data_IF_702980756842
#
_entry.id   IF_702980756842
#
_cell.length_a   1.000
_cell.length_b   1.000
_cell.length_c   1.000
_cell.angle_alpha   90.00
_cell.angle_beta   90.00
_cell.angle_gamma   90.00
#
_symmetry.space_group_name_H-M   'P 1'
#
loop_
_entity.id
_entity.type
_entity.pdbx_description
1 polymer ?
#
# COMPACT_ATOMS: atom_id res chain seq x y z
N UNK A 1 2.07 1.75 14.88
CA UNK A 1 2.44 0.79 14.20
C UNK A 1 2.21 0.86 12.48
N UNK A 2 3.88 0.20 12.51
CA UNK A 2 4.03 0.27 10.81
C UNK A 2 4.63 -0.44 10.32
N UNK A 3 3.94 -1.26 8.89
CA UNK A 3 3.72 -2.39 7.86
C UNK A 3 4.88 -1.33 6.70
N UNK A 4 5.71 -1.84 6.54
CA UNK A 4 6.95 -1.55 6.08
C UNK A 4 7.52 -3.04 4.92
N UNK A 5 8.15 -2.16 3.26
CA UNK A 5 8.30 -2.88 2.09
C UNK A 5 9.10 -2.68 1.75
N UNK A 6 9.83 -1.79 2.24
CA UNK A 6 11.01 -1.18 1.70
C UNK A 6 12.51 -0.11 2.60
N UNK A 7 13.56 -0.82 2.00
CA UNK A 7 14.72 -0.23 3.24
C UNK A 7 14.67 1.51 3.21
N UNK A 8 14.23 2.17 2.16
CA UNK A 8 13.79 3.75 2.42
C UNK A 8 13.15 4.22 3.54
N UNK A 9 12.17 3.29 3.92
CA UNK A 9 11.07 3.96 5.12
C UNK A 9 11.66 3.12 6.39
N UNK A 10 12.36 2.10 5.97
CA UNK A 10 13.20 1.40 7.40
C UNK A 10 14.13 2.62 8.43
N UNK A 11 14.76 3.37 7.01
CA UNK A 11 16.23 4.06 7.54
C UNK A 11 15.27 5.32 7.93
N UNK A 12 14.99 5.87 7.58
CA UNK A 12 14.21 7.02 8.08
C UNK A 12 13.21 7.37 9.28
N UNK A 13 12.01 5.96 9.47
CA UNK A 13 11.84 5.97 10.79
C UNK A 13 12.13 6.52 12.00
N UNK A 14 11.45 6.88 12.84
CA UNK A 14 11.14 7.01 14.34
C UNK A 14 11.29 6.02 15.19
N UNK A 15 12.54 5.75 15.54
CA UNK A 15 12.56 4.90 16.71
C UNK A 15 12.06 4.39 17.46
N UNK A 16 10.89 5.11 17.81
CA UNK A 16 10.01 4.46 18.98
C UNK A 16 8.54 4.07 18.95
N UNK A 17 8.76 3.56 17.01
CA UNK A 17 7.76 3.15 16.20
C UNK A 17 7.69 1.59 16.20
N UNK A 18 6.92 0.51 16.49
CA UNK A 18 6.85 -0.66 16.52
C UNK A 18 6.37 -0.87 14.94
N UNK A 19 7.78 -1.16 13.95
CA UNK A 19 8.15 -1.55 12.56
C UNK A 19 7.80 -3.02 12.77
N UNK A 20 7.44 -3.69 11.55
CA UNK A 20 7.52 -4.96 11.23
C UNK A 20 7.37 -4.48 9.60
N UNK A 21 8.83 -5.52 8.65
CA UNK A 21 9.00 -5.28 7.84
C UNK A 21 8.29 -6.89 6.99
N UNK A 22 7.57 -6.87 6.05
CA UNK A 22 7.36 -7.56 5.23
C UNK A 22 8.01 -7.78 3.69
N UNK A 23 9.05 -8.96 3.58
CA UNK A 23 9.68 -8.98 2.55
C UNK A 23 9.69 -10.64 2.06
N UNK A 24 9.76 -10.83 0.48
CA UNK A 24 9.38 -12.27 0.08
C UNK A 24 10.47 -12.76 -0.69
N UNK A 25 11.69 -11.44 -0.81
CA UNK A 25 13.00 -11.65 -1.66
C UNK A 25 14.00 -12.57 -0.43
N UNK A 26 14.34 -13.58 -0.67
CA UNK A 26 14.91 -14.36 0.39
C UNK A 26 16.51 -13.89 0.65
N UNK A 27 16.89 -13.13 -0.82
CA UNK A 27 18.36 -12.30 -0.52
C UNK A 27 18.31 -10.97 0.01
N UNK A 28 16.98 -10.53 -0.49
CA UNK A 28 16.66 -8.77 0.21
C UNK A 28 16.48 -9.41 1.42
N UNK A 29 15.86 -10.17 2.17
CA UNK A 29 15.54 -10.80 3.64
C UNK A 29 16.97 -10.50 4.43
N UNK A 30 17.50 -11.19 3.54
CA UNK A 30 19.37 -11.36 4.62
C UNK A 30 20.19 -9.94 4.56
N UNK A 31 19.88 -9.75 3.70
CA UNK A 31 20.49 -8.05 3.54
C UNK A 31 20.02 -7.51 4.46
N UNK A 32 18.65 -7.45 4.62
CA UNK A 32 18.29 -6.32 5.56
C UNK A 32 18.04 -7.09 6.87
N UNK A 33 18.52 -8.73 7.26
CA UNK A 33 18.63 -8.74 8.70
C UNK A 33 20.08 -8.27 9.17
N UNK A 34 21.11 -8.71 7.61
CA UNK A 34 22.39 -8.09 8.20
C UNK A 34 22.45 -6.65 8.34
N UNK A 35 21.65 -5.81 7.60
CA UNK A 35 21.78 -4.22 7.67
C UNK A 35 20.86 -3.80 9.00
N UNK A 36 19.81 -4.52 8.97
CA UNK A 36 19.00 -3.94 10.59
C UNK A 36 19.11 -4.64 11.44
N UNK A 37 20.06 -5.25 12.25
CA UNK A 37 20.22 -6.17 13.40
C UNK A 37 19.19 -5.95 14.69
N UNK A 38 18.50 -4.71 14.65
CA UNK A 38 17.78 -4.41 15.66
C UNK A 38 16.51 -4.65 15.01
N UNK A 39 16.08 -5.27 14.11
CA UNK A 39 15.06 -5.55 13.29
C UNK A 39 14.80 -6.88 13.28
N UNK A 40 15.49 -7.86 13.02
CA UNK A 40 15.37 -9.01 13.27
C UNK A 40 14.01 -10.04 13.42
N UNK A 41 14.07 -9.56 14.31
CA UNK A 41 12.37 -10.61 14.97
C UNK A 41 11.57 -9.93 14.14
N UNK A 42 11.72 -8.69 13.82
CA UNK A 42 10.41 -7.53 13.15
C UNK A 42 10.49 -8.20 11.60
N UNK A 43 11.39 -8.51 10.71
CA UNK A 43 11.61 -9.04 9.46
C UNK A 43 10.87 -9.88 9.47
N UNK A 44 9.68 -10.31 8.46
CA UNK A 44 8.84 -11.43 8.36
C UNK A 44 9.14 -11.87 6.59
N UNK A 45 9.50 -12.87 6.01
CA UNK A 45 10.04 -13.54 5.27
C UNK A 45 8.27 -14.10 4.57
N UNK A 46 7.71 -13.44 3.98
CA UNK A 46 6.57 -13.49 3.81
C UNK A 46 5.66 -13.03 2.50
N UNK A 47 4.62 -13.61 1.54
CA UNK A 47 4.00 -13.00 0.90
C UNK A 47 2.63 -12.39 1.41
N UNK A 48 3.09 -10.62 0.99
CA UNK A 48 1.92 -10.04 1.70
C UNK A 48 0.92 -10.34 1.36
N UNK A 49 0.53 -10.97 0.21
CA UNK A 49 -0.62 -10.55 -0.49
C UNK A 49 -1.47 -12.11 0.49
N UNK A 50 -0.39 -12.93 0.45
CA UNK A 50 -1.58 -14.26 1.41
C UNK A 50 -1.15 -14.31 2.63
N UNK A 51 -0.93 -13.35 3.40
CA UNK A 51 -0.73 -13.29 4.92
C UNK A 51 -2.23 -13.13 5.35
N UNK A 52 -2.09 -13.08 6.85
CA UNK A 52 -3.19 -13.07 7.85
C UNK A 52 -2.88 -11.53 8.54
N UNK A 53 -3.87 -10.45 8.00
CA UNK A 53 -2.84 -8.96 8.61
C UNK A 53 -3.43 -9.11 9.77
N UNK A 54 -4.73 -9.61 9.84
CA UNK A 54 -5.06 -9.74 11.61
C UNK A 54 -4.48 -9.69 12.48
N UNK A 55 -3.46 -10.69 12.39
CA UNK A 55 -2.53 -11.58 13.62
C UNK A 55 -1.40 -10.64 13.08
N UNK A 56 -1.24 -9.88 12.61
CA UNK A 56 0.46 -9.02 12.65
C UNK A 56 0.70 -8.13 13.80
N UNK A 57 -0.38 -7.85 13.72
CA UNK A 57 -0.31 -6.60 15.45
C UNK A 57 -1.55 -6.96 16.21
N UNK A 58 -1.34 -8.37 16.52
CA UNK A 58 -2.14 -9.07 17.41
C UNK A 58 -3.49 -7.90 16.93
N UNK A 59 -4.59 -7.65 15.84
CA UNK A 59 -5.83 -6.60 15.95
C UNK A 59 -6.19 -5.17 15.92
N UNK A 60 -4.32 -4.96 16.20
CA UNK A 60 -4.36 -3.45 16.72
C UNK A 60 -4.16 -2.69 15.02
N UNK A 61 -4.71 -1.51 14.73
CA UNK A 61 -4.51 -0.70 13.57
C UNK A 61 -3.07 0.07 13.70
N UNK A 62 -2.94 -0.05 12.19
CA UNK A 62 -1.35 0.22 12.13
C UNK A 62 -1.15 1.05 10.22
N UNK A 63 -0.39 1.43 10.57
CA UNK A 63 0.27 2.14 9.20
C UNK A 63 0.73 1.36 8.33
N UNK A 64 0.09 1.16 6.54
CA UNK A 64 0.83 0.53 5.78
C UNK A 64 1.58 1.49 4.47
N UNK A 65 3.06 1.34 4.78
CA UNK A 65 3.64 2.16 3.83
C UNK A 65 4.75 1.43 3.16
N UNK A 66 5.71 1.52 2.19
CA UNK A 66 6.12 1.25 0.88
C UNK A 66 6.68 1.55 -0.15
N UNK A 67 7.46 1.09 -1.30
CA UNK A 67 8.25 0.97 -2.33
C UNK A 67 7.07 -0.21 -3.32
N UNK A 68 6.20 -0.13 -3.30
CA UNK A 68 5.10 -0.97 -3.89
C UNK A 68 5.43 -1.53 -5.43
N UNK A 69 5.69 -3.11 -5.53
CA UNK A 69 5.99 -3.49 -6.78
C UNK A 69 4.81 -2.74 -7.71
N UNK A 70 5.22 -3.03 -8.88
CA UNK A 70 4.70 -1.77 -9.55
C UNK A 70 3.24 -2.97 -10.32
N UNK A 71 3.81 -4.37 -10.54
CA UNK A 71 3.32 -5.41 -11.27
C UNK A 71 2.16 -6.11 -10.02
N UNK A 72 2.25 -5.39 -8.83
CA UNK A 72 1.06 -6.26 -7.61
C UNK A 72 0.47 -5.02 -7.01
N UNK A 73 1.01 -3.59 -7.44
CA UNK A 73 0.17 -2.72 -6.58
C UNK A 73 -1.08 -2.48 -6.24
N UNK A 74 -1.67 -3.06 -7.41
CA UNK A 74 -3.26 -2.63 -7.61
C UNK A 74 -3.95 -4.19 -6.83
N UNK A 75 -3.21 -5.55 -6.38
CA UNK A 75 -3.41 -6.42 -5.60
C UNK A 75 -3.17 -6.06 -4.26
N UNK A 76 -2.40 -5.06 -3.62
CA UNK A 76 -1.55 -4.79 -2.57
C UNK A 76 -2.71 -3.75 -2.08
N UNK A 77 -3.57 -2.81 -2.60
CA UNK A 77 -4.45 -2.12 -2.69
C UNK A 77 -5.73 -2.98 -2.35
N UNK A 78 -6.00 -3.83 -2.76
CA UNK A 78 -7.31 -4.43 -2.99
C UNK A 78 -7.29 -5.70 -1.46
N UNK A 79 -5.84 -5.54 -1.04
CA UNK A 79 -5.67 -6.19 0.08
C UNK A 79 -5.90 -5.40 1.83
N UNK A 80 -5.49 -4.36 0.83
CA UNK A 80 -5.45 -3.36 2.13
C UNK A 80 -7.23 -2.84 2.27
N UNK A 81 -8.26 -2.71 1.34
CA UNK A 81 -9.49 -2.62 1.22
C UNK A 81 -10.25 -3.86 1.99
N UNK A 82 -9.79 -5.26 2.18
CA UNK A 82 -9.91 -6.10 2.88
C UNK A 82 -9.54 -5.81 4.59
N UNK A 83 -8.60 -5.24 4.88
CA UNK A 83 -8.08 -5.37 6.09
C UNK A 83 -8.19 -3.84 6.39
N UNK A 84 -9.22 -2.93 5.44
CA UNK A 84 -9.29 -1.55 5.94
C UNK A 84 -9.73 -0.64 7.37
N UNK A 85 -10.46 -1.70 8.38
CA UNK A 85 -10.63 -1.41 9.58
C UNK A 85 -9.42 -1.79 10.36
N UNK A 86 -8.37 -2.36 9.94
CA UNK A 86 -6.62 -2.12 10.49
C UNK A 86 -5.88 -1.29 10.56
N UNK A 87 -6.17 -0.50 9.08
CA UNK A 87 -5.20 0.26 7.88
C UNK A 87 -5.65 1.37 7.88
N UNK A 88 -5.54 2.53 8.68
CA UNK A 88 -6.10 3.83 9.05
C UNK A 88 -5.47 4.42 7.95
N UNK A 89 -4.11 4.43 7.17
CA UNK A 89 -3.54 5.13 6.74
C UNK A 89 -2.66 4.19 5.47
N UNK A 90 -2.81 4.32 4.64
CA UNK A 90 -1.04 3.63 3.64
C UNK A 90 -0.75 4.91 2.40
N UNK A 91 0.21 4.83 2.77
CA UNK A 91 1.39 5.72 2.11
C UNK A 91 2.34 4.70 1.37
N UNK A 92 2.72 5.15 0.14
CA UNK A 92 3.89 5.01 -0.80
C UNK A 92 4.27 5.30 -2.19
N UNK A 93 5.12 4.60 -3.01
CA UNK A 93 5.59 4.92 -4.17
C UNK A 93 5.04 4.00 -5.32
N UNK A 94 4.40 4.52 -6.14
CA UNK A 94 3.78 3.28 -7.05
C UNK A 94 4.06 3.87 -8.39
N UNK A 95 4.15 3.44 -9.23
CA UNK A 95 3.34 3.90 -10.67
C UNK A 95 3.13 5.03 -10.59
N UNK A 96 3.47 6.06 -11.42
CA UNK A 96 2.44 7.57 -11.54
C UNK A 96 1.23 7.22 -12.19
N UNK A 97 1.27 6.46 -13.48
CA UNK A 97 -0.54 6.16 -13.92
C UNK A 97 -1.50 5.64 -13.17
N UNK A 98 -0.78 4.58 -12.04
CA UNK A 98 -1.77 3.88 -11.34
C UNK A 98 -2.43 4.83 -10.45
N UNK A 99 -1.38 5.95 -9.77
CA UNK A 99 -1.33 6.90 -9.02
C UNK A 99 -2.60 8.18 -9.11
N UNK A 100 -2.40 8.24 -10.76
CA UNK A 100 -3.68 9.20 -11.41
C UNK A 100 -4.25 8.55 -11.43
N UNK A 101 -4.80 7.64 -11.94
CA UNK A 101 -5.71 6.83 -11.97
C UNK A 101 -6.84 6.76 -10.58
N UNK A 102 -6.25 6.39 -9.47
CA UNK A 102 -6.80 6.13 -7.87
C UNK A 102 -6.98 7.44 -7.49
N UNK A 103 -6.58 8.61 -7.81
CA UNK A 103 -6.45 9.57 -7.23
C UNK A 103 -7.69 10.62 -8.48
N UNK A 104 -8.12 9.86 -9.38
CA UNK A 104 -8.98 10.73 -10.14
C UNK A 104 -10.38 11.12 -9.85
N UNK A 105 -10.64 11.83 -9.85
CA UNK A 105 -12.59 12.41 -9.36
C UNK A 105 -13.56 11.70 -10.60
N UNK A 106 -14.72 11.43 -10.17
CA UNK A 106 -15.95 11.10 -11.24
C UNK A 106 -15.81 12.09 -12.38
N UNK A 107 -16.08 11.76 -13.34
CA UNK A 107 -16.37 12.45 -14.95
C UNK A 107 -14.56 12.67 -15.80
N UNK A 108 -13.84 11.81 -15.02
CA UNK A 108 -12.00 11.85 -15.55
C UNK A 108 -12.34 10.77 -16.40
N UNK A 109 -11.59 10.60 -17.41
CA UNK A 109 -11.05 9.58 -18.69
C UNK A 109 -10.11 8.83 -17.68
N UNK A 110 -9.58 9.10 -16.48
CA UNK A 110 -8.39 8.03 -15.65
C UNK A 110 -9.47 7.06 -14.49
N UNK A 111 -10.78 7.78 -14.56
CA UNK A 111 -11.44 7.11 -13.33
C UNK A 111 -11.76 6.35 -13.74
N UNK A 112 -11.96 5.07 -12.53
CA UNK A 112 -12.45 3.75 -13.17
C UNK A 112 -12.47 3.07 -11.89
N UNK A 113 -12.33 1.35 -12.09
CA UNK A 113 -12.89 0.51 -10.42
C UNK A 113 -12.64 0.92 -9.41
N UNK A 114 -10.64 0.92 -9.52
CA UNK A 114 -9.77 1.18 -8.80
C UNK A 114 -9.57 2.37 -7.95
N UNK A 115 -10.39 3.56 -8.47
CA UNK A 115 -10.77 4.98 -8.21
C UNK A 115 -11.71 4.74 -7.12
N UNK A 116 -13.56 4.44 -7.46
CA UNK A 116 -14.51 3.81 -6.78
C UNK A 116 -14.36 2.97 -5.64
N UNK A 117 -13.34 2.24 -6.03
CA UNK A 117 -12.90 0.70 -4.91
C UNK A 117 -12.50 1.62 -3.29
N UNK A 118 -11.38 2.44 -3.99
CA UNK A 118 -10.61 3.14 -2.91
C UNK A 118 -11.15 3.98 -2.35
N UNK A 119 -11.67 4.99 -2.97
CA UNK A 119 -12.38 6.59 -2.57
C UNK A 119 -13.41 6.53 -1.88
N UNK A 120 -14.26 5.11 -2.00
CA UNK A 120 -15.01 4.98 -1.36
C UNK A 120 -14.95 4.39 0.19
N UNK A 121 -13.67 4.08 0.95
CA UNK A 121 -13.31 4.09 1.67
C UNK A 121 -12.16 5.30 2.52
N UNK A 122 -11.10 5.96 1.67
CA UNK A 122 -10.37 6.74 1.79
C UNK A 122 -9.94 7.65 0.85
N UNK A 123 -9.67 8.91 1.60
CA UNK A 123 -9.01 10.40 0.77
C UNK A 123 -8.16 10.16 0.29
N UNK A 124 -7.96 9.98 -0.73
CA UNK A 124 -6.60 10.26 -2.04
C UNK A 124 -6.21 10.80 -2.07
N UNK A 125 -4.83 11.16 -1.46
CA UNK A 125 -4.08 12.45 -1.93
C UNK A 125 -2.44 12.02 -3.03
N UNK A 126 -2.62 12.89 -4.15
CA UNK A 126 -1.49 12.65 -4.68
C UNK A 126 -0.33 13.69 -4.30
N UNK A 127 0.70 13.19 -3.97
CA UNK A 127 1.99 13.65 -2.77
C UNK A 127 2.72 14.53 -4.06
N UNK A 128 3.26 13.62 -4.67
CA UNK A 128 4.29 14.66 -5.98
C UNK A 128 4.92 13.13 -6.44
N UNK A 129 5.60 13.68 -7.68
CA UNK A 129 5.64 12.72 -8.60
C UNK A 129 7.15 12.23 -8.93
N UNK A 130 7.64 11.08 -8.79
CA UNK A 130 9.02 10.79 -8.58
C UNK A 130 9.79 10.87 -9.97
N UNK A 131 10.58 11.04 -10.82
CA UNK A 131 10.70 11.52 -12.14
C UNK A 131 12.24 9.59 -12.39
N UNK A 132 12.12 8.97 -13.21
CA UNK A 132 12.51 8.05 -12.99
C UNK A 132 14.44 7.79 -13.52
N UNK A 133 14.84 9.37 -12.86
CA UNK A 133 16.53 9.28 -13.64
C UNK A 133 16.98 9.43 -11.87
N UNK A 134 16.32 9.56 -11.05
CA UNK A 134 16.31 9.33 -9.97
C UNK A 134 16.88 7.99 -8.99
N UNK A 135 16.39 6.72 -10.05
CA UNK A 135 16.90 5.29 -9.80
C UNK A 135 17.83 4.92 -10.19
N UNK A 136 18.53 3.65 -9.92
CA UNK A 136 19.80 2.94 -10.57
C UNK A 136 19.42 1.77 -10.43
N UNK A 137 18.98 0.85 -11.47
CA UNK A 137 18.91 1.43 -12.59
C UNK A 137 17.31 2.02 -12.86
N UNK A 138 17.12 2.78 -13.70
CA UNK A 138 16.05 4.19 -14.06
C UNK A 138 15.06 3.06 -14.53
N UNK A 139 13.71 2.95 -13.99
CA UNK A 139 12.37 2.52 -14.52
C UNK A 139 12.56 3.28 -15.91
N UNK A 140 11.57 2.57 -16.15
CA UNK A 140 10.77 2.97 -18.21
C UNK A 140 9.45 4.08 -17.65
N UNK A 141 9.42 4.21 -16.53
CA UNK A 141 8.04 5.06 -16.26
C UNK A 141 8.30 5.92 -14.89
N UNK A 142 7.74 6.95 -14.99
CA UNK A 142 7.95 7.97 -13.51
C UNK A 142 6.62 6.91 -12.46
N UNK A 143 7.05 7.54 -11.36
CA UNK A 143 6.49 6.71 -9.90
C UNK A 143 5.71 8.40 -9.69
N UNK A 144 5.24 7.70 -8.61
CA UNK A 144 4.50 8.98 -8.04
C UNK A 144 3.94 8.68 -6.48
N UNK A 145 4.11 9.14 -5.40
CA UNK A 145 4.14 9.34 -3.52
C UNK A 145 2.43 9.27 -3.70
N UNK A 146 1.42 8.49 -3.11
CA UNK A 146 0.65 8.61 -2.78
C UNK A 146 -0.26 8.46 -0.97
N UNK A 147 -1.12 9.23 -0.91
CA UNK A 147 -1.61 9.02 0.60
C UNK A 147 -3.04 8.95 0.27
N UNK A 148 -3.44 7.59 1.20
CA UNK A 148 -4.47 6.77 1.45
C UNK A 148 -5.37 7.67 2.90
N UNK A 149 -5.74 7.57 3.48
CA UNK A 149 -6.19 8.02 4.54
C UNK A 149 -7.95 7.70 4.79
N UNK A 150 -8.08 6.99 5.76
CA UNK A 150 -9.59 6.34 6.00
C UNK A 150 -10.60 7.49 6.45
N UNK A 151 -11.12 7.81 5.53
CA UNK A 151 -12.73 8.16 5.56
C UNK A 151 -13.29 7.91 6.72
N UNK A 152 -14.72 8.83 6.53
CA UNK A 152 -15.65 8.38 7.89
C UNK A 152 -16.81 7.75 7.38
N UNK A 153 -16.13 6.82 6.10
CA UNK A 153 -17.61 5.99 5.73
C UNK A 153 -17.70 4.50 6.64
N UNK A 154 -18.66 4.26 7.47
CA UNK A 154 -18.97 3.45 8.32
C UNK A 154 -19.06 1.97 7.30
N UNK A 155 -20.49 2.40 6.41
CA UNK A 155 -20.93 1.35 5.66
C UNK A 155 -21.77 2.01 4.44
N UNK A 156 -21.26 1.32 3.08
CA UNK A 156 -22.08 1.68 1.87
C UNK A 156 -23.28 1.54 2.13
N UNK A 157 -24.64 2.40 1.58
CA UNK A 157 -26.03 2.14 1.39
C UNK A 157 -26.41 1.02 1.01
N UNK A 158 -25.24 -0.13 -0.06
CA UNK A 158 -25.32 -1.36 -0.17
C UNK A 158 -24.72 -2.54 -0.09
N UNK A 159 -24.82 -4.01 0.21
CA UNK A 159 -23.85 -4.99 0.40
C UNK A 159 -22.48 -4.55 -0.42
N UNK A 160 -21.54 -4.51 0.50
CA UNK A 160 -20.32 -4.19 0.35
C UNK A 160 -19.75 -5.36 -1.04
N UNK A 161 -20.02 -6.76 -0.99
CA UNK A 161 -19.74 -7.72 -1.47
C UNK A 161 -20.36 -7.72 -3.14
N UNK A 162 -21.47 -7.43 -2.69
CA UNK A 162 -22.13 -6.85 -4.51
C UNK A 162 -21.49 -6.09 -5.24
N UNK A 163 -21.44 -4.96 -3.89
CA UNK A 163 -20.79 -3.52 -4.91
C UNK A 163 -19.38 -3.92 -5.73
N UNK A 164 -18.46 -4.08 -4.80
CA UNK A 164 -17.36 -4.73 -5.60
C UNK A 164 -17.26 -5.92 -6.90
N UNK A 165 -18.24 -6.49 -6.53
CA UNK A 165 -18.53 -7.77 -7.63
C UNK A 165 -18.71 -6.90 -8.64
N UNK A 166 -20.22 -5.88 -8.51
CA UNK A 166 -20.52 -5.35 -9.76
C UNK A 166 -19.66 -4.60 -10.62
N UNK A 167 -19.10 -3.52 -9.76
CA UNK A 167 -17.51 -3.00 -10.15
C UNK A 167 -16.62 -3.68 -11.10
N UNK A 168 -16.37 -4.82 -10.88
CA UNK A 168 -15.56 -6.23 -11.24
C UNK A 168 -15.76 -6.70 -12.38
N UNK A 169 -17.37 -6.60 -12.88
CA UNK A 169 -17.83 -7.37 -13.57
C UNK A 169 -18.61 -6.85 -14.69
N UNK A 170 -19.10 -5.43 -14.43
CA UNK A 170 -19.46 -4.35 -15.40
C UNK A 170 -18.82 -3.51 -16.07
N UNK A 171 -17.70 -3.77 -16.09
CA UNK A 171 -16.68 -3.16 -16.45
C UNK A 171 -15.71 -3.77 -17.98
#
# INVERSE_FOLDING_TARGET
QCLVGSEMCIRDRPKERNVKVVELDYESVAYLREAYPQLEDNIIEDDFLKMNLQRLFGGQAFVLTGNYPYNISSQIFFKMLEYKDLIPCCTGMIQKEVAERIAAGPGSKTYGILSVLIQAWYKVEYLFTVHEHVFNPPPKVKSAVIRMTRNDTKELGCDEKLFKHCLLYTS
#
